data_IF_416341750322
#
_entry.id   IF_416341750322
#
_cell.length_a   1.000
_cell.length_b   1.000
_cell.length_c   1.000
_cell.angle_alpha   90.00
_cell.angle_beta   90.00
_cell.angle_gamma   90.00
#
_symmetry.space_group_name_H-M   'P 1'
#
loop_
_entity.id
_entity.type
_entity.pdbx_description
1 polymer ?
#
# COMPACT_ATOMS: atom_id res chain seq x y z
N UNK A 1 -2.79 46.17 -36.10
CA UNK A 1 -2.50 44.89 -35.41
C UNK A 1 -2.86 44.73 -34.29
N UNK A 2 -3.76 43.64 -34.11
CA UNK A 2 -3.90 43.82 -32.39
C UNK A 2 -3.59 43.25 -31.30
N UNK A 3 -4.22 43.69 -30.38
CA UNK A 3 -3.33 43.75 -29.55
C UNK A 3 -3.02 42.70 -28.13
N UNK A 4 -2.72 43.01 -26.74
CA UNK A 4 -2.31 42.02 -25.87
C UNK A 4 -1.90 40.46 -25.57
N UNK A 5 -1.14 39.53 -24.95
CA UNK A 5 -1.25 40.54 -23.45
C UNK A 5 -0.45 39.31 -22.53
N UNK A 6 0.33 39.49 -21.55
CA UNK A 6 0.28 38.94 -20.28
C UNK A 6 1.24 37.56 -19.86
N UNK A 7 2.25 37.78 -19.12
CA UNK A 7 2.44 36.61 -18.36
C UNK A 7 1.49 36.04 -17.39
N UNK A 8 2.37 34.84 -17.21
CA UNK A 8 2.01 34.03 -15.20
C UNK A 8 2.01 33.01 -15.66
N UNK A 9 3.42 32.73 -14.72
CA UNK A 9 3.59 32.21 -13.46
C UNK A 9 3.26 30.60 -13.14
N UNK A 10 4.91 30.04 -12.74
CA UNK A 10 4.57 29.09 -11.98
C UNK A 10 3.72 27.76 -11.89
N UNK A 11 4.73 26.79 -12.09
CA UNK A 11 3.70 25.85 -11.20
C UNK A 11 5.31 24.92 -10.18
N UNK A 12 5.42 25.69 -9.23
CA UNK A 12 6.68 24.57 -8.28
C UNK A 12 5.65 23.44 -8.03
N UNK A 13 6.01 22.53 -8.52
CA UNK A 13 6.07 20.94 -8.55
C UNK A 13 6.07 20.44 -6.95
N UNK A 14 4.77 20.79 -6.42
CA UNK A 14 4.97 19.86 -4.49
C UNK A 14 5.36 18.82 -4.89
N UNK A 15 6.44 18.43 -4.94
CA UNK A 15 6.86 17.05 -4.63
C UNK A 15 5.79 16.97 -3.11
N UNK A 16 4.89 16.47 -2.88
CA UNK A 16 4.76 16.04 -1.51
C UNK A 16 5.29 14.49 -1.21
N UNK A 17 6.39 14.74 -0.61
CA UNK A 17 7.21 13.69 0.07
C UNK A 17 6.11 13.76 1.12
N UNK A 18 4.94 13.03 1.52
CA UNK A 18 4.26 12.55 2.53
C UNK A 18 5.37 11.89 3.69
N UNK A 19 6.14 12.29 4.67
CA UNK A 19 7.29 11.72 5.54
C UNK A 19 6.37 10.68 5.95
N UNK A 20 7.06 9.17 5.89
CA UNK A 20 7.10 8.10 6.78
C UNK A 20 5.77 8.00 7.60
N UNK A 21 5.01 7.29 7.27
CA UNK A 21 4.13 6.81 8.33
C UNK A 21 5.10 5.76 9.07
N UNK A 22 5.51 5.47 10.14
CA UNK A 22 6.21 5.16 11.13
C UNK A 22 5.77 3.57 11.84
N UNK A 23 4.28 3.22 10.79
CA UNK A 23 3.54 2.13 11.03
C UNK A 23 3.32 1.36 9.82
N UNK A 24 4.47 0.83 9.14
CA UNK A 24 4.41 0.03 8.54
C UNK A 24 4.28 -1.39 9.20
N UNK A 25 3.19 -2.20 8.47
CA UNK A 25 2.93 -3.82 8.86
C UNK A 25 2.59 -4.46 7.41
N UNK A 26 3.04 -5.63 7.67
CA UNK A 26 2.63 -7.04 6.58
C UNK A 26 1.59 -7.48 7.43
N UNK A 27 0.82 -7.37 5.90
CA UNK A 27 -0.63 -8.17 6.31
C UNK A 27 -0.58 -9.50 5.32
N UNK A 28 -1.29 -10.29 5.48
CA UNK A 28 -0.88 -12.14 4.89
C UNK A 28 -2.72 -12.52 4.85
N UNK A 29 -3.01 -12.58 3.66
CA UNK A 29 -4.32 -14.11 3.68
C UNK A 29 -4.63 -14.47 3.81
N UNK A 30 -5.19 -15.95 3.81
CA UNK A 30 -5.20 -17.15 3.91
C UNK A 30 -4.70 -17.95 2.85
N UNK A 31 -4.55 -17.28 1.51
CA UNK A 31 -3.98 -18.17 0.74
C UNK A 31 -2.50 -18.00 0.78
N UNK A 32 -2.29 -16.94 1.40
CA UNK A 32 -0.11 -17.38 1.48
C UNK A 32 0.27 -15.88 0.95
N UNK A 33 -0.76 -15.15 -0.02
CA UNK A 33 -0.39 -13.37 -0.25
C UNK A 33 -0.29 -12.62 0.77
N UNK A 34 0.88 -11.94 0.58
CA UNK A 34 1.79 -10.92 1.92
C UNK A 34 1.89 -10.37 1.22
N UNK A 35 1.44 -8.57 2.20
CA UNK A 35 1.79 -7.61 1.33
C UNK A 35 1.95 -6.42 2.52
N UNK A 36 2.83 -5.39 1.97
CA UNK A 36 3.28 -4.00 2.77
C UNK A 36 2.16 -2.92 2.96
N UNK A 37 1.48 -2.93 4.19
CA UNK A 37 0.93 -1.41 4.30
C UNK A 37 1.69 -0.40 4.63
N UNK A 38 1.58 0.87 4.69
CA UNK A 38 1.95 2.13 5.36
C UNK A 38 1.71 2.62 6.66
N UNK A 39 0.09 2.04 6.90
CA UNK A 39 -0.19 2.20 8.15
C UNK A 39 -1.35 0.94 8.39
N UNK A 40 -1.37 0.30 10.17
CA UNK A 40 -2.55 -0.49 10.42
C UNK A 40 -3.91 0.01 9.70
N UNK A 41 -4.39 -0.97 8.92
CA UNK A 41 -6.17 -0.79 8.57
C UNK A 41 -6.96 -1.42 9.65
N UNK A 42 -8.14 -0.71 10.11
CA UNK A 42 -8.87 -1.91 10.09
C UNK A 42 -9.80 -2.94 9.31
N UNK A 43 -9.09 -4.08 9.43
CA UNK A 43 -9.23 -5.31 8.19
C UNK A 43 -10.38 -5.55 9.33
N UNK A 44 -11.76 -5.62 8.19
CA UNK A 44 -13.12 -6.41 8.79
C UNK A 44 -12.56 -7.96 8.98
N UNK A 45 -13.07 -9.10 10.43
CA UNK A 45 -12.84 -10.19 9.99
C UNK A 45 -12.86 -11.00 8.98
N UNK A 46 -14.24 -10.66 8.41
CA UNK A 46 -14.71 -11.15 7.06
C UNK A 46 -13.42 -11.51 5.49
N UNK A 47 -12.55 -10.68 5.90
CA UNK A 47 -11.54 -10.32 5.02
C UNK A 47 -10.58 -11.24 5.08
N UNK A 48 -10.66 -12.34 6.20
CA UNK A 48 -9.43 -13.50 6.31
C UNK A 48 -7.67 -12.68 6.18
N UNK A 49 -8.05 -11.61 7.13
CA UNK A 49 -6.45 -11.29 6.95
C UNK A 49 -5.85 -11.38 7.99
N UNK A 50 -4.39 -11.49 8.43
CA UNK A 50 -3.86 -11.50 9.86
C UNK A 50 -2.44 -10.45 9.73
N UNK A 51 -2.65 -9.40 10.32
CA UNK A 51 -1.38 -7.92 10.46
C UNK A 51 -0.50 -8.65 11.41
N UNK A 52 0.83 -7.89 10.69
CA UNK A 52 1.94 -8.60 11.45
C UNK A 52 2.89 -7.06 11.53
N UNK A 53 3.60 -7.14 12.69
CA UNK A 53 4.48 -5.74 12.39
C UNK A 53 5.52 -5.81 11.25
N UNK A 54 6.36 -4.97 11.14
CA UNK A 54 7.09 -4.29 9.89
C UNK A 54 8.59 -5.24 10.04
N UNK A 55 8.38 -5.97 11.22
CA UNK A 55 9.78 -6.88 11.03
C UNK A 55 9.49 -8.58 10.77
N UNK A 56 8.05 -7.99 10.70
CA UNK A 56 7.94 -9.69 10.63
C UNK A 56 8.26 -10.55 9.16
N UNK A 57 8.66 -11.92 9.79
CA UNK A 57 9.06 -12.69 8.08
C UNK A 57 8.65 -14.05 8.50
N UNK A 58 7.88 -14.91 7.51
CA UNK A 58 8.07 -16.36 7.39
C UNK A 58 9.22 -16.72 7.45
N UNK A 59 8.93 -18.31 8.36
CA UNK A 59 10.16 -18.86 8.18
C UNK A 59 10.14 -19.91 6.88
N UNK A 60 11.73 -19.98 7.15
CA UNK A 60 12.04 -21.11 5.82
C UNK A 60 11.22 -21.79 4.82
N UNK A 61 11.03 -22.72 6.42
CA UNK A 61 10.02 -23.80 5.93
C UNK A 61 8.51 -23.35 5.69
N UNK A 62 8.14 -22.19 5.54
CA UNK A 62 6.71 -21.68 4.76
C UNK A 62 7.37 -20.78 3.99
N UNK A 63 8.69 -21.03 2.95
CA UNK A 63 8.31 -19.94 1.70
C UNK A 63 7.33 -20.56 0.57
N UNK A 64 7.47 -21.74 0.49
CA UNK A 64 6.17 -22.48 -0.45
C UNK A 64 4.86 -21.87 -0.28
N UNK A 65 4.37 -21.39 1.20
CA UNK A 65 3.33 -21.09 1.51
C UNK A 65 3.02 -19.80 1.48
N UNK A 66 3.85 -18.88 1.42
CA UNK A 66 3.65 -17.68 1.51
C UNK A 66 4.15 -17.26 0.26
N UNK A 67 3.98 -15.78 -0.32
CA UNK A 67 4.77 -15.12 -1.37
C UNK A 67 4.32 -13.58 -1.55
N UNK A 68 5.17 -12.86 -2.01
CA UNK A 68 5.06 -11.05 -1.33
C UNK A 68 4.00 -10.56 -2.84
N UNK A 69 3.08 -9.76 -2.85
CA UNK A 69 1.98 -9.29 -3.64
C UNK A 69 1.69 -7.94 -3.54
N UNK A 70 3.26 -6.80 -3.83
CA UNK A 70 2.70 -5.26 -3.66
C UNK A 70 1.73 -4.40 -4.29
N UNK A 71 0.91 -3.89 -3.38
CA UNK A 71 0.19 -2.82 -4.21
C UNK A 71 0.12 -1.35 -3.81
N UNK A 72 -0.03 -0.81 -4.54
CA UNK A 72 -0.63 0.90 -4.12
C UNK A 72 -1.23 1.06 -3.67
N UNK A 73 -1.49 1.94 -2.18
CA UNK A 73 -3.00 2.77 -1.64
C UNK A 73 -3.61 1.55 -0.80
N UNK A 74 -5.12 1.59 -0.82
CA UNK A 74 -5.86 1.00 0.33
C UNK A 74 -6.32 -0.21 0.17
N UNK A 75 -6.39 -1.44 0.68
CA UNK A 75 -7.04 -2.72 -0.06
C UNK A 75 -6.71 -3.61 0.58
N UNK A 76 -6.92 -4.99 0.12
CA UNK A 76 -6.97 -5.98 0.51
C UNK A 76 -6.20 -7.43 -0.74
N UNK A 77 -5.50 -8.26 -0.37
CA UNK A 77 -5.35 -9.65 -1.72
C UNK A 77 -6.86 -10.44 -1.09
N UNK A 78 -7.51 -10.82 -2.00
CA UNK A 78 -8.69 -12.17 -2.12
C UNK A 78 -8.53 -12.80 -3.48
N UNK A 79 -8.30 -13.55 -3.61
CA UNK A 79 -7.88 -14.54 -4.62
C UNK A 79 -7.69 -14.05 -6.11
N UNK A 80 -6.37 -13.29 -5.66
CA UNK A 80 -5.10 -13.02 -6.36
C UNK A 80 -5.78 -11.90 -6.85
N UNK A 81 -6.84 -10.98 -6.39
CA UNK A 81 -7.29 -9.94 -6.75
C UNK A 81 -7.06 -8.73 -5.67
N UNK A 82 -6.87 -7.45 -5.68
CA UNK A 82 -7.21 -6.55 -5.17
C UNK A 82 -8.12 -5.50 -5.09
N UNK A 83 -8.85 -5.51 -3.59
CA UNK A 83 -10.28 -4.99 -3.28
C UNK A 83 -9.55 -3.69 -2.88
N UNK A 84 -9.77 -2.76 -3.27
CA UNK A 84 -9.81 -1.51 -2.50
C UNK A 84 -11.01 -0.85 -1.61
N UNK A 85 -10.89 -0.20 -0.45
CA UNK A 85 -11.65 0.41 -0.07
C UNK A 85 -11.50 2.05 -0.31
#
# INVERSE_FOLDING_TARGET
MKKLGSAVVGILGLLAFSATSASAAIVCNEEGDCWHVKEKYDYKPEFGVHIYGDDWKWADADHDKYRWREHEGRGYWNKGIWLGF
#
